data_IF_306753556601
#
_entry.id   IF_306753556601
#
_cell.length_a   1.000
_cell.length_b   1.000
_cell.length_c   1.000
_cell.angle_alpha   90.00
_cell.angle_beta   90.00
_cell.angle_gamma   90.00
#
_symmetry.space_group_name_H-M   'P 1'
#
loop_
_entity.id
_entity.type
_entity.pdbx_description
1 polymer ?
#
# COMPACT_ATOMS: atom_id res chain seq x y z
N UNK A 1 -1.47 -22.29 6.33
CA UNK A 1 -1.65 -20.94 6.07
C UNK A 1 -2.29 -20.24 7.20
N UNK A 2 -1.95 -19.52 8.13
CA UNK A 2 -2.24 -19.09 8.79
C UNK A 2 -2.87 -17.99 8.51
N UNK A 3 -4.08 -17.22 9.23
CA UNK A 3 -4.92 -15.98 8.70
C UNK A 3 -3.60 -15.11 8.23
N UNK A 4 -2.63 -14.73 9.59
CA UNK A 4 -1.38 -13.80 9.13
C UNK A 4 -1.02 -13.87 7.66
N UNK A 5 -0.89 -15.53 7.44
CA UNK A 5 -0.22 -15.81 6.10
C UNK A 5 -0.41 -14.62 5.33
N UNK A 6 -1.42 -15.32 4.69
CA UNK A 6 -2.44 -14.78 3.77
C UNK A 6 -2.53 -13.50 3.79
N UNK A 7 -3.39 -12.55 5.19
CA UNK A 7 -3.47 -11.26 4.98
C UNK A 7 -1.51 -10.69 4.54
N UNK A 8 -0.41 -10.83 5.03
CA UNK A 8 0.78 -10.95 4.26
C UNK A 8 0.94 -10.28 3.17
N UNK A 9 0.78 -11.80 2.44
CA UNK A 9 0.88 -11.83 0.89
C UNK A 9 0.00 -10.87 -0.18
N UNK A 10 -1.58 -10.40 0.57
CA UNK A 10 -2.40 -9.62 0.40
C UNK A 10 -1.19 -8.23 0.21
N UNK A 11 -1.29 -7.97 1.39
CA UNK A 11 -0.49 -6.57 1.58
C UNK A 11 1.19 -6.62 0.87
N UNK A 12 1.86 -7.98 0.68
CA UNK A 12 2.84 -7.51 -0.15
C UNK A 12 2.48 -7.10 -1.73
N UNK A 13 1.72 -7.97 -2.22
CA UNK A 13 0.86 -7.92 -3.64
C UNK A 13 -0.06 -6.10 -3.61
N UNK A 14 0.01 -5.97 -2.93
CA UNK A 14 -0.67 -4.60 -3.07
C UNK A 14 0.59 -3.35 -2.68
N UNK A 15 1.47 -3.38 -2.26
CA UNK A 15 2.67 -2.99 -2.06
C UNK A 15 3.70 -2.87 -3.36
N UNK A 16 3.67 -3.97 -3.75
CA UNK A 16 4.22 -4.33 -5.31
C UNK A 16 3.68 -3.89 -6.29
N UNK A 17 2.63 -4.03 -6.41
CA UNK A 17 1.46 -3.31 -7.29
C UNK A 17 1.85 -1.59 -7.55
N UNK A 18 1.39 -1.04 -6.37
CA UNK A 18 1.88 0.41 -6.08
C UNK A 18 3.65 0.66 -6.63
N UNK A 19 4.56 0.34 -5.94
CA UNK A 19 6.28 0.03 -6.85
C UNK A 19 6.01 0.04 -7.87
N UNK A 20 5.56 -1.19 -8.66
CA UNK A 20 5.09 -1.37 -10.05
C UNK A 20 4.77 0.33 -10.82
N UNK A 21 3.52 0.53 -10.51
CA UNK A 21 2.70 1.50 -11.13
C UNK A 21 3.20 2.82 -11.05
N UNK A 22 4.07 2.89 -9.90
CA UNK A 22 4.91 4.23 -9.95
C UNK A 22 6.32 4.34 -10.71
N UNK A 23 6.94 3.13 -10.85
CA UNK A 23 7.95 2.64 -11.65
C UNK A 23 7.76 3.02 -13.49
N UNK A 24 6.62 2.45 -13.84
CA UNK A 24 6.11 2.44 -14.67
C UNK A 24 5.89 3.96 -15.49
N UNK A 25 5.44 4.60 -14.05
CA UNK A 25 5.30 6.09 -14.64
C UNK A 25 6.32 7.11 -15.15
N UNK A 26 7.35 6.75 -14.18
CA UNK A 26 8.58 6.83 -14.53
C UNK A 26 9.61 6.52 -16.28
N UNK A 27 9.37 5.58 -16.60
CA UNK A 27 9.75 4.74 -17.29
C UNK A 27 8.95 5.09 -18.31
N UNK A 28 8.03 5.16 -18.46
CA UNK A 28 7.55 5.93 -20.03
C UNK A 28 7.27 7.66 -20.13
N UNK A 29 8.05 7.68 -19.33
CA UNK A 29 8.53 8.97 -19.70
C UNK A 29 7.28 10.58 -19.48
N UNK A 30 6.59 9.50 -18.57
CA UNK A 30 5.33 10.94 -18.14
C UNK A 30 5.26 11.97 -18.07
N UNK A 31 4.33 12.89 -18.49
CA UNK A 31 4.72 14.31 -18.06
C UNK A 31 4.83 14.68 -16.87
N UNK A 32 5.56 15.88 -16.43
CA UNK A 32 4.88 15.63 -14.97
C UNK A 32 4.02 16.04 -14.21
N UNK A 33 2.99 16.86 -15.09
CA UNK A 33 1.77 16.95 -14.60
C UNK A 33 1.24 15.84 -14.17
N UNK A 34 1.34 14.95 -15.45
CA UNK A 34 0.17 13.17 -15.87
C UNK A 34 0.92 12.88 -14.26
N UNK A 35 2.37 12.83 -14.06
CA UNK A 35 2.99 11.83 -13.31
C UNK A 35 2.66 12.54 -11.31
N UNK A 36 2.88 13.87 -11.96
CA UNK A 36 2.18 14.25 -9.98
C UNK A 36 0.69 13.29 -9.88
N UNK A 37 -0.19 14.03 -10.67
CA UNK A 37 -1.33 13.48 -10.61
C UNK A 37 -1.66 12.16 -9.92
N UNK A 38 -0.85 11.12 -10.84
CA UNK A 38 -1.30 9.84 -10.86
C UNK A 38 -0.13 9.05 -9.68
N UNK A 39 1.47 10.19 -9.53
CA UNK A 39 1.28 9.16 -8.01
C UNK A 39 0.38 9.78 -6.93
N UNK A 40 -0.15 10.69 -7.07
CA UNK A 40 -1.15 11.37 -6.05
C UNK A 40 -2.30 10.30 -5.49
N UNK A 41 -2.87 9.91 -7.23
CA UNK A 41 -3.95 8.88 -6.80
C UNK A 41 -3.52 7.11 -6.62
N UNK A 42 -2.43 6.79 -7.47
CA UNK A 42 -1.84 5.75 -7.07
C UNK A 42 -2.01 5.55 -5.28
N UNK A 43 -1.80 6.51 -4.97
CA UNK A 43 -0.66 6.75 -3.27
C UNK A 43 -2.12 6.73 -2.50
N UNK A 44 -3.44 7.80 -2.83
CA UNK A 44 -4.05 7.50 -1.73
C UNK A 44 -5.31 5.96 -1.91
N UNK A 45 -5.22 5.45 -3.38
CA UNK A 45 -5.99 4.34 -3.66
C UNK A 45 -5.17 3.63 -2.75
N UNK A 46 -3.61 3.01 -2.51
CA UNK A 46 -3.02 2.05 -1.87
C UNK A 46 -3.26 2.39 -0.36
N UNK A 47 -2.99 3.37 -0.28
CA UNK A 47 -2.99 3.58 1.68
C UNK A 47 -4.90 3.54 1.84
N UNK A 48 -5.92 3.93 1.10
CA UNK A 48 -7.37 3.14 1.07
C UNK A 48 -6.99 1.52 1.79
N UNK A 49 -6.73 0.96 0.55
CA UNK A 49 -6.77 -0.55 0.32
C UNK A 49 -5.75 -0.87 1.82
N UNK A 50 -5.05 -0.59 2.26
CA UNK A 50 -4.25 -0.92 3.05
C UNK A 50 -4.54 -0.60 4.65
N UNK A 51 -5.60 0.34 4.44
CA UNK A 51 -6.41 0.89 6.06
C UNK A 51 -7.26 -0.22 5.83
N UNK A 52 -8.34 -0.57 4.86
CA UNK A 52 -9.16 -1.69 4.92
C UNK A 52 -8.61 -3.15 4.96
N UNK A 53 -7.32 -3.35 4.43
CA UNK A 53 -6.71 -4.48 5.15
C UNK A 53 -6.65 -4.68 6.48
N UNK A 54 -5.55 -3.55 6.90
CA UNK A 54 -5.94 -3.74 8.93
C UNK A 54 -6.84 -4.15 9.12
N UNK A 55 -8.06 -3.10 8.62
CA UNK A 55 -9.69 -3.31 9.52
C UNK A 55 -9.67 -5.19 9.53
N UNK A 56 -9.42 -5.72 8.12
CA UNK A 56 -9.74 -7.60 7.98
C UNK A 56 -8.97 -7.97 9.18
N UNK A 57 -7.42 -7.65 8.89
CA UNK A 57 -6.66 -8.38 10.18
C UNK A 57 -6.77 -8.14 11.22
N UNK A 58 -7.87 -7.19 11.59
CA UNK A 58 -7.92 -7.00 13.37
C UNK A 58 -9.18 -7.81 13.32
N UNK A 59 -10.17 -7.80 12.69
CA UNK A 59 -11.32 -8.28 13.01
C UNK A 59 -11.37 -10.07 12.51
N UNK A 60 -10.38 -10.78 12.12
CA UNK A 60 -9.67 -12.26 12.02
C UNK A 60 -8.77 -12.04 13.00
N UNK A 61 -8.36 -11.35 14.04
CA UNK A 61 -7.67 -11.38 15.10
C UNK A 61 -6.34 -11.69 15.08
N UNK A 62 -5.89 -10.92 14.31
CA UNK A 62 -4.75 -10.47 13.86
C UNK A 62 -4.14 -8.99 14.01
N UNK A 63 -4.58 -8.44 15.75
CA UNK A 63 -4.42 -6.79 15.80
C UNK A 63 -3.35 -6.67 15.64
N UNK A 64 -1.79 -7.26 16.15
CA UNK A 64 -0.34 -6.59 15.84
C UNK A 64 -0.28 -6.35 14.71
N UNK A 65 -0.12 -7.47 13.33
CA UNK A 65 -0.72 -7.04 12.16
C UNK A 65 -1.26 -6.11 11.42
N UNK A 66 -2.30 -5.71 12.18
CA UNK A 66 -3.49 -4.75 11.54
C UNK A 66 -2.51 -3.03 11.88
N UNK A 67 -2.12 -2.82 13.01
CA UNK A 67 -1.43 -2.32 13.44
C UNK A 67 -0.45 -1.08 12.44
N UNK A 68 0.61 -2.79 12.06
CA UNK A 68 1.55 -2.20 11.11
C UNK A 68 1.41 -2.05 10.17
N UNK A 69 0.33 -2.99 9.55
CA UNK A 69 -0.27 -2.15 8.21
C UNK A 69 -1.37 -0.95 8.08
N UNK A 70 -2.02 -0.63 9.53
CA UNK A 70 -2.75 1.31 9.16
C UNK A 70 -1.09 1.67 9.61
N UNK A 71 0.19 1.66 10.29
CA UNK A 71 1.18 2.70 10.44
C UNK A 71 1.76 2.55 8.80
N UNK A 72 1.86 1.75 7.88
CA UNK A 72 1.97 1.66 6.46
C UNK A 72 1.35 2.41 5.70
N UNK A 73 -0.16 2.43 5.78
CA UNK A 73 -1.07 3.43 4.73
C UNK A 73 -0.80 4.82 5.27
N UNK A 74 -0.72 5.23 6.89
CA UNK A 74 -0.36 6.62 7.23
C UNK A 74 0.74 6.62 6.54
N UNK A 75 1.79 6.55 6.76
CA UNK A 75 3.29 6.53 6.23
C UNK A 75 3.17 7.17 4.79
N UNK A 76 2.31 6.08 3.85
CA UNK A 76 1.98 5.99 2.72
C UNK A 76 1.45 7.20 2.35
N UNK A 77 0.20 7.95 3.06
CA UNK A 77 -0.84 8.45 3.00
C UNK A 77 -0.11 9.68 2.87
N UNK A 78 0.25 10.15 3.99
CA UNK A 78 0.64 11.55 4.39
C UNK A 78 2.12 11.92 4.28
N UNK A 79 3.37 10.72 4.55
CA UNK A 79 4.93 11.02 4.14
C UNK A 79 4.96 10.84 2.66
N UNK A 80 3.90 9.77 2.06
CA UNK A 80 4.49 9.68 0.54
C UNK A 80 5.27 8.55 1.07
N UNK A 81 5.62 7.77 1.94
CA UNK A 81 7.01 6.76 2.20
C UNK A 81 6.28 5.56 1.51
N UNK A 82 7.04 5.18 0.61
CA UNK A 82 7.14 3.84 0.01
C UNK A 82 6.76 2.54 0.86
N UNK A 83 5.94 2.02 1.54
CA UNK A 83 6.18 0.71 2.29
C UNK A 83 6.68 -0.61 1.83
N UNK A 84 7.45 -1.22 2.40
CA UNK A 84 8.34 -2.15 2.20
C UNK A 84 7.20 -3.00 2.31
N UNK A 85 7.67 -4.44 1.69
CA UNK A 85 6.96 -6.16 2.03
C UNK A 85 7.03 -6.90 3.15
N UNK A 86 6.60 -7.01 3.71
CA UNK A 86 6.28 -7.77 5.02
C UNK A 86 6.88 -9.44 5.27
#
# INVERSE_FOLDING_TARGET
>A
MTHADSIKDIYNGLVQKYQYDVTCLRENNTPDNTHYFMNAKHRESTSFKLHTLAHFAHDLGEPELAGSILNAAAQLGADAQIPAPM
#
